data_IF_521014697613
#
_entry.id   IF_521014697613
#
_cell.length_a   1.000
_cell.length_b   1.000
_cell.length_c   1.000
_cell.angle_alpha   90.00
_cell.angle_beta   90.00
_cell.angle_gamma   90.00
#
_symmetry.space_group_name_H-M   'P 1'
#
loop_
_entity.id
_entity.type
_entity.pdbx_description
1 polymer ?
#
# COMPACT_ATOMS: atom_id res chain seq x y z
N UNK A 1 13.59 -13.29 22.81
CA UNK A 1 12.55 -13.23 23.10
C UNK A 1 12.09 -12.12 23.69
N UNK A 2 12.22 -11.38 24.51
CA UNK A 2 11.91 -10.26 24.95
C UNK A 2 12.34 -9.09 24.44
N UNK A 3 12.85 -8.69 23.09
CA UNK A 3 12.48 -7.51 21.76
C UNK A 3 11.94 -7.30 20.98
N UNK A 4 10.91 -8.76 20.68
CA UNK A 4 10.03 -8.88 19.59
C UNK A 4 8.83 -8.22 19.86
N UNK A 5 7.99 -8.40 21.58
CA UNK A 5 7.35 -8.14 21.84
C UNK A 5 7.20 -6.18 22.01
N UNK A 6 8.34 -5.79 22.32
CA UNK A 6 8.13 -4.26 22.50
C UNK A 6 7.88 -3.46 20.81
N UNK A 7 7.95 -4.11 19.85
CA UNK A 7 7.36 -3.43 18.76
C UNK A 7 6.31 -3.87 18.02
N UNK A 8 5.63 -5.21 18.56
CA UNK A 8 3.96 -4.87 18.59
C UNK A 8 3.42 -4.24 19.61
N UNK A 9 3.90 -4.04 20.82
CA UNK A 9 3.42 -2.98 21.58
C UNK A 9 4.17 -1.53 21.03
N UNK A 10 4.96 -1.13 20.17
CA UNK A 10 4.94 0.10 19.65
C UNK A 10 3.70 0.62 18.94
N UNK A 11 3.22 -0.37 17.93
CA UNK A 11 2.14 -0.64 17.30
C UNK A 11 0.66 -0.36 17.46
N UNK A 12 1.03 -1.09 18.84
CA UNK A 12 -0.29 -0.91 19.55
C UNK A 12 -0.78 0.45 20.41
N UNK A 13 0.41 0.97 20.95
CA UNK A 13 0.52 2.25 21.47
C UNK A 13 0.33 3.30 20.51
N UNK A 14 0.74 3.29 19.49
CA UNK A 14 0.57 4.70 18.37
C UNK A 14 -0.85 4.62 17.80
N UNK A 15 -1.22 3.22 17.73
CA UNK A 15 -2.85 3.12 17.36
C UNK A 15 -3.82 3.71 18.27
N UNK A 16 -3.27 3.13 19.47
CA UNK A 16 -4.26 3.75 20.49
C UNK A 16 -4.22 5.63 20.94
N UNK A 17 -2.41 5.95 20.48
CA UNK A 17 -2.47 7.41 20.63
C UNK A 17 -3.07 7.79 19.35
N UNK A 18 -2.93 7.39 18.00
CA UNK A 18 -3.55 8.10 17.23
C UNK A 18 -4.88 8.24 17.19
N UNK A 19 -5.65 7.14 17.96
CA UNK A 19 -6.99 7.17 17.91
C UNK A 19 -7.34 8.45 19.41
N UNK A 20 -6.58 8.97 19.99
CA UNK A 20 -6.61 9.87 21.18
C UNK A 20 -5.97 11.37 21.10
N UNK A 21 -5.63 11.39 19.73
CA UNK A 21 -4.81 12.61 19.40
C UNK A 21 -6.65 13.21 18.32
N UNK A 22 -6.82 14.47 18.36
CA UNK A 22 -8.04 15.42 17.59
C UNK A 22 -7.82 14.95 16.29
N UNK A 23 -8.86 15.03 15.43
CA UNK A 23 -8.66 15.26 14.04
C UNK A 23 -8.18 16.57 13.78
N UNK A 24 -8.52 17.88 14.30
CA UNK A 24 -8.14 19.27 14.13
C UNK A 24 -6.63 18.68 14.27
N UNK A 25 -5.96 18.37 14.97
CA UNK A 25 -4.59 18.56 15.70
C UNK A 25 -3.50 17.88 14.88
N UNK A 26 -3.96 16.80 13.92
CA UNK A 26 -3.81 15.41 13.03
C UNK A 26 -3.58 16.73 11.95
N UNK A 27 -4.64 16.98 11.41
CA UNK A 27 -4.93 18.04 10.00
C UNK A 27 -3.73 19.48 9.82
N UNK A 28 -3.88 19.86 11.08
CA UNK A 28 -2.77 20.70 11.59
C UNK A 28 -1.56 20.46 11.45
N UNK A 29 -0.99 19.41 11.91
CA UNK A 29 0.26 18.81 11.75
C UNK A 29 1.10 18.18 10.72
N UNK A 30 -0.43 17.63 10.07
CA UNK A 30 -0.02 16.86 7.79
C UNK A 30 -0.14 18.47 7.15
N UNK A 31 -0.82 19.39 7.39
CA UNK A 31 -0.71 20.45 6.90
C UNK A 31 0.59 21.28 7.36
N UNK A 32 1.73 21.12 8.16
CA UNK A 32 2.55 21.78 8.69
C UNK A 32 3.72 21.18 8.24
N UNK A 33 3.78 19.78 8.07
CA UNK A 33 4.35 19.22 7.13
C UNK A 33 4.84 18.79 5.70
N UNK A 34 3.23 18.84 5.22
CA UNK A 34 2.95 19.04 3.46
C UNK A 34 3.48 20.70 2.90
N UNK A 35 3.10 21.54 3.83
CA UNK A 35 3.95 22.96 3.68
C UNK A 35 5.62 23.18 3.30
N UNK A 36 5.97 22.72 4.65
CA UNK A 36 7.54 22.49 4.79
C UNK A 36 7.60 21.81 3.53
N UNK A 37 7.13 20.69 3.50
CA UNK A 37 7.94 19.94 2.36
C UNK A 37 7.81 20.64 0.78
N UNK A 38 6.44 20.98 0.31
CA UNK A 38 6.08 21.79 -0.82
C UNK A 38 7.27 23.48 -0.74
N UNK A 39 7.64 23.36 0.62
CA UNK A 39 8.36 25.06 0.37
C UNK A 39 10.16 24.52 -0.09
N UNK A 40 10.26 23.54 0.66
CA UNK A 40 11.45 22.46 0.61
C UNK A 40 11.94 22.14 -1.82
N UNK A 41 10.79 21.98 -1.77
CA UNK A 41 10.72 21.61 -2.95
C UNK A 41 10.69 22.46 -4.43
N UNK A 42 9.81 23.80 -3.72
CA UNK A 42 10.21 25.10 -4.58
C UNK A 42 11.50 25.50 -4.52
N UNK A 43 12.22 25.27 -3.15
CA UNK A 43 13.50 26.04 -3.46
C UNK A 43 14.55 25.01 -3.72
N UNK A 44 14.21 24.01 -4.31
CA UNK A 44 15.32 23.04 -5.48
C UNK A 44 16.07 24.37 -6.48
N UNK A 45 17.70 24.30 -6.47
CA UNK A 45 18.48 24.87 -6.93
C UNK A 45 18.06 24.03 -8.72
N UNK A 46 18.23 25.03 -9.82
CA UNK A 46 17.85 24.89 -10.58
C UNK A 46 18.82 23.19 -11.56
N UNK A 47 19.73 22.71 -11.25
CA UNK A 47 20.69 21.84 -11.55
C UNK A 47 19.81 20.71 -11.28
N UNK A 48 18.70 20.14 -10.48
CA UNK A 48 17.98 19.00 -9.83
C UNK A 48 16.54 19.56 -10.01
N UNK A 49 15.69 20.13 -10.51
CA UNK A 49 14.53 20.94 -10.56
C UNK A 49 13.72 19.89 -11.57
N UNK A 50 13.11 19.88 -11.96
CA UNK A 50 12.57 18.75 -12.80
C UNK A 50 12.04 18.99 -14.25
N UNK A 51 12.66 18.32 -15.34
CA UNK A 51 12.78 18.92 -16.10
C UNK A 51 14.37 19.43 -17.03
N UNK A 52 15.57 19.43 -15.68
CA UNK A 52 16.52 20.16 -16.09
C UNK A 52 17.72 19.33 -16.19
N UNK A 53 17.83 18.69 -15.50
CA UNK A 53 18.56 17.29 -15.51
C UNK A 53 18.06 15.70 -14.73
N UNK A 54 17.97 15.16 -15.90
CA UNK A 54 17.32 13.16 -15.75
C UNK A 54 18.44 12.19 -15.17
N UNK A 55 19.28 12.69 -13.70
CA UNK A 55 19.95 11.56 -13.12
C UNK A 55 18.89 10.37 -12.59
N UNK A 56 19.38 9.36 -12.36
CA UNK A 56 18.79 8.30 -11.18
C UNK A 56 18.38 8.87 -9.92
N UNK A 57 19.06 9.87 -9.32
CA UNK A 57 19.13 9.99 -8.37
C UNK A 57 17.90 11.03 -8.13
N UNK A 58 18.41 12.60 -9.39
CA UNK A 58 17.07 13.62 -9.39
C UNK A 58 15.55 12.82 -9.27
N UNK A 59 15.68 11.85 -10.14
CA UNK A 59 14.52 11.03 -10.43
C UNK A 59 13.89 10.57 -8.89
N UNK A 60 14.84 9.89 -8.33
CA UNK A 60 14.58 8.87 -7.04
C UNK A 60 13.71 10.17 -6.38
N UNK A 61 14.82 11.53 -6.13
CA UNK A 61 14.13 12.55 -4.80
C UNK A 61 13.16 13.41 -5.55
N UNK A 62 12.47 13.03 -6.90
CA UNK A 62 11.42 13.56 -7.37
C UNK A 62 10.13 12.69 -7.02
N UNK A 63 10.22 10.97 -6.86
CA UNK A 63 9.69 10.05 -6.75
C UNK A 63 9.26 10.33 -5.35
N UNK A 64 10.54 9.89 -4.62
CA UNK A 64 10.37 10.14 -2.69
C UNK A 64 9.39 11.51 -2.55
N UNK A 65 9.80 12.47 -3.18
CA UNK A 65 8.81 13.89 -2.85
C UNK A 65 7.30 13.44 -2.90
N UNK A 66 7.11 12.83 -3.75
CA UNK A 66 5.79 12.58 -4.05
C UNK A 66 5.17 11.56 -3.42
N UNK A 67 6.14 10.28 -3.10
CA UNK A 67 5.48 9.36 -1.57
C UNK A 67 5.48 10.07 -0.64
N UNK A 68 6.31 11.06 -0.38
CA UNK A 68 6.61 11.87 1.18
C UNK A 68 4.54 12.61 1.15
N UNK A 69 4.03 13.29 0.06
CA UNK A 69 3.10 13.73 -0.12
C UNK A 69 1.69 12.49 0.34
N UNK A 70 1.88 11.05 -0.04
CA UNK A 70 1.07 10.49 0.18
C UNK A 70 1.30 9.58 1.43
N UNK A 71 2.64 9.66 1.84
CA UNK A 71 2.21 9.33 3.59
C UNK A 71 2.12 10.61 4.25
N UNK A 72 2.17 11.81 4.14
CA UNK A 72 1.81 12.69 5.21
C UNK A 72 0.56 12.68 5.40
N UNK A 73 -0.06 12.50 3.82
CA UNK A 73 -2.05 12.75 3.90
C UNK A 73 -2.28 11.22 4.28
N UNK A 74 -1.83 10.12 4.05
CA UNK A 74 -2.31 9.17 4.82
C UNK A 74 -2.89 9.11 6.15
N UNK A 75 -1.92 9.57 7.10
CA UNK A 75 -2.20 9.92 8.81
C UNK A 75 -3.85 10.56 8.68
N UNK A 76 -4.31 11.76 7.96
CA UNK A 76 -5.26 12.19 7.93
C UNK A 76 -6.58 11.91 7.01
N UNK A 77 -6.27 10.87 6.29
CA UNK A 77 -7.60 9.89 5.69
C UNK A 77 -7.82 8.58 6.48
N UNK A 78 -7.12 8.27 6.95
CA UNK A 78 -7.02 7.09 7.97
C UNK A 78 -7.93 7.64 9.58
N UNK A 79 -8.30 9.19 9.98
CA UNK A 79 -8.68 9.18 10.81
C UNK A 79 -9.93 8.76 11.31
N UNK A 80 -10.62 8.05 12.51
CA UNK A 80 -11.70 7.80 12.65
C UNK A 80 -12.81 9.05 12.36
N UNK A 81 -12.69 9.96 12.61
CA UNK A 81 -13.10 11.49 12.27
C UNK A 81 -13.25 12.18 11.08
N UNK A 82 -12.53 11.80 10.53
CA UNK A 82 -11.92 12.38 9.17
C UNK A 82 -13.50 12.85 8.47
N UNK A 83 -13.64 14.27 8.56
CA UNK A 83 -15.09 14.71 7.24
C UNK A 83 -14.78 13.88 6.13
N UNK A 84 -15.74 13.37 5.25
CA UNK A 84 -16.33 12.57 4.18
C UNK A 84 -15.59 13.91 3.29
N UNK A 85 -15.06 14.88 2.88
CA UNK A 85 -15.35 15.74 1.88
C UNK A 85 -13.81 15.98 1.89
N UNK A 86 -12.50 16.04 3.39
CA UNK A 86 -11.92 16.19 3.83
C UNK A 86 -10.93 14.97 2.97
N UNK A 87 -11.99 13.79 3.50
CA UNK A 87 -11.07 12.67 2.87
C UNK A 87 -10.92 12.16 1.38
N UNK A 88 -12.23 12.79 0.44
CA UNK A 88 -12.16 12.73 -0.74
C UNK A 88 -11.13 13.29 -1.35
N UNK A 89 -11.06 15.31 -1.15
CA UNK A 89 -9.64 16.26 -0.91
C UNK A 89 -8.45 15.39 -1.06
N UNK A 90 -8.24 14.66 0.36
CA UNK A 90 -6.51 14.28 0.66
C UNK A 90 -6.61 13.20 -0.71
N UNK A 91 -7.81 12.09 -1.11
CA UNK A 91 -7.81 11.20 -1.58
C UNK A 91 -7.17 11.77 -3.47
N UNK A 92 -8.01 12.86 -3.75
CA UNK A 92 -7.23 13.34 -4.97
C UNK A 92 -5.79 13.76 -5.44
N UNK A 93 -5.15 14.16 -3.85
CA UNK A 93 -4.26 14.41 -3.92
C UNK A 93 -2.83 13.20 -3.89
N UNK A 94 -3.61 12.52 -3.19
CA UNK A 94 -2.52 11.29 -3.33
C UNK A 94 -2.40 10.66 -4.44
N UNK A 95 -3.43 10.37 -5.18
CA UNK A 95 -3.76 9.96 -6.39
C UNK A 95 -2.59 10.72 -7.32
N UNK A 96 -2.89 12.49 -7.33
CA UNK A 96 -2.02 13.33 -8.66
C UNK A 96 -0.93 13.01 -8.44
N UNK A 97 -0.33 12.53 -7.06
CA UNK A 97 1.09 12.41 -6.36
C UNK A 97 1.74 11.09 -7.37
N UNK A 98 0.57 9.82 -7.35
CA UNK A 98 1.24 8.39 -7.58
C UNK A 98 0.89 8.65 -9.20
N UNK A 99 0.14 9.58 -10.34
CA UNK A 99 0.46 9.70 -10.99
C UNK A 99 1.48 10.47 -11.72
N UNK A 100 2.06 11.25 -10.39
CA UNK A 100 3.43 12.28 -11.29
C UNK A 100 4.50 10.59 -11.22
N UNK A 101 4.31 10.04 -9.95
CA UNK A 101 5.72 9.10 -9.79
C UNK A 101 5.42 8.33 -11.19
N UNK A 102 4.29 7.81 -11.26
CA UNK A 102 4.03 6.88 -12.46
C UNK A 102 4.68 7.68 -13.73
N UNK A 103 4.94 8.91 -14.09
CA UNK A 103 5.37 9.52 -14.83
C UNK A 103 7.20 9.96 -14.80
N UNK A 104 7.53 9.95 -13.48
CA UNK A 104 8.89 9.56 -13.56
C UNK A 104 9.51 8.45 -13.69
N UNK A 105 8.66 7.39 -13.37
CA UNK A 105 9.14 5.93 -13.37
C UNK A 105 8.83 5.79 -15.06
N UNK A 106 8.13 6.15 -15.85
CA UNK A 106 8.16 6.33 -17.18
C UNK A 106 9.39 7.02 -17.82
N UNK A 107 9.81 8.16 -16.96
CA UNK A 107 10.89 9.01 -17.91
C UNK A 107 12.46 7.99 -17.49
N UNK A 108 12.35 7.55 -16.15
CA UNK A 108 13.43 6.47 -15.69
C UNK A 108 13.29 5.20 -16.66
N UNK A 109 12.59 4.67 -17.00
CA UNK A 109 12.51 3.65 -18.21
C UNK A 109 13.10 4.62 -19.17
N UNK A 110 12.48 4.85 -19.63
CA UNK A 110 12.99 5.22 -21.11
C UNK A 110 14.37 5.63 -21.33
N UNK A 111 15.04 6.66 -19.84
CA UNK A 111 16.29 7.01 -20.57
C UNK A 111 17.33 5.95 -20.58
N UNK A 112 17.15 4.60 -19.28
CA UNK A 112 17.43 3.63 -18.98
C UNK A 112 16.73 2.55 -19.23
N UNK A 113 17.07 1.80 -19.90
CA UNK A 113 16.67 0.81 -21.01
C UNK A 113 16.39 -0.63 -20.14
N UNK A 114 16.85 -0.74 -19.11
CA UNK A 114 17.16 -1.60 -18.02
C UNK A 114 16.46 -1.53 -17.07
N UNK A 115 15.66 -1.91 -16.78
CA UNK A 115 14.51 -2.19 -15.88
C UNK A 115 14.30 -2.49 -14.15
N UNK A 116 15.41 -4.10 -14.75
CA UNK A 116 16.17 -4.71 -14.04
C UNK A 116 17.13 -3.95 -13.01
N UNK A 117 17.52 -2.74 -13.11
CA UNK A 117 18.25 -1.94 -12.63
C UNK A 117 18.48 -0.90 -11.97
N UNK A 118 16.61 -0.89 -11.59
CA UNK A 118 16.17 0.08 -10.64
C UNK A 118 16.85 -0.31 -8.61
N UNK A 119 16.77 1.13 -8.18
CA UNK A 119 16.85 1.26 -6.70
C UNK A 119 16.01 0.63 -6.34
N UNK A 120 16.35 -0.50 -4.76
CA UNK A 120 15.34 -1.07 -3.89
C UNK A 120 14.24 -0.45 -3.49
N UNK A 121 14.39 0.84 -2.96
CA UNK A 121 13.41 2.00 -2.65
C UNK A 121 12.17 2.24 -3.95
N UNK A 122 12.77 1.85 -5.05
CA UNK A 122 11.33 2.25 -6.06
C UNK A 122 10.55 1.07 -6.07
N UNK A 123 10.66 0.03 -5.00
CA UNK A 123 9.68 -0.88 -5.05
C UNK A 123 9.10 -0.51 -4.05
N UNK A 124 9.13 -0.33 -2.93
CA UNK A 124 8.28 0.69 -1.75
C UNK A 124 7.68 1.91 -2.65
N UNK A 125 7.72 2.73 -2.86
CA UNK A 125 7.24 3.69 -3.87
C UNK A 125 6.21 3.06 -4.74
N UNK A 126 6.52 2.10 -5.51
CA UNK A 126 5.65 1.75 -6.42
C UNK A 126 4.39 1.12 -5.73
N UNK A 127 4.71 0.07 -4.93
CA UNK A 127 3.85 -0.08 -3.92
C UNK A 127 2.64 0.92 -3.30
N UNK A 128 3.10 1.58 -2.85
CA UNK A 128 2.48 2.68 -1.97
C UNK A 128 1.31 3.34 -3.07
N UNK A 129 2.14 3.49 -4.52
CA UNK A 129 1.59 4.31 -5.49
C UNK A 129 0.16 3.06 -6.38
N UNK A 130 0.47 1.84 -6.52
CA UNK A 130 -0.74 0.76 -6.87
C UNK A 130 -1.60 0.85 -5.34
N UNK A 131 -1.78 0.68 -4.69
CA UNK A 131 -2.08 0.69 -3.77
C UNK A 131 -3.41 2.21 -3.36
N UNK A 132 -2.63 3.40 -3.51
CA UNK A 132 -3.54 4.49 -3.75
C UNK A 132 -4.07 4.47 -5.37
N UNK A 133 -3.58 3.64 -6.71
CA UNK A 133 -4.26 4.16 -7.35
C UNK A 133 -5.81 3.29 -7.90
N UNK A 134 -5.40 1.89 -7.13
CA UNK A 134 -6.33 0.33 -7.30
C UNK A 134 -7.35 1.03 -5.87
N UNK A 135 -7.81 2.25 -5.53
CA UNK A 135 -8.70 2.81 -5.05
C UNK A 135 -10.01 3.40 -5.74
N UNK A 136 -9.07 4.21 -7.04
CA UNK A 136 -9.93 5.16 -7.84
C UNK A 136 -9.29 4.22 -9.71
N UNK A 137 -9.69 3.22 -9.93
CA UNK A 137 -9.70 2.40 -11.47
C UNK A 137 -10.60 3.38 -12.14
N UNK A 138 -11.96 3.92 -11.71
CA UNK A 138 -13.04 4.31 -12.73
C UNK A 138 -12.52 5.44 -13.28
N UNK A 139 -11.35 5.98 -12.99
CA UNK A 139 -10.91 7.46 -13.66
C UNK A 139 -9.88 6.56 -14.77
N UNK A 140 -9.87 7.07 -16.16
CA UNK A 140 -9.13 6.49 -17.41
C UNK A 140 -7.57 6.80 -16.76
N UNK A 141 -7.33 8.10 -15.88
CA UNK A 141 -5.80 8.33 -15.88
C UNK A 141 -5.02 7.92 -14.37
N UNK A 142 -5.87 7.25 -13.71
CA UNK A 142 -5.38 6.06 -12.51
C UNK A 142 -5.46 5.06 -13.34
N UNK A 143 -6.28 4.49 -13.49
CA UNK A 143 -6.44 3.50 -14.14
C UNK A 143 -5.09 2.97 -15.17
N UNK A 144 -4.89 3.66 -16.09
CA UNK A 144 -3.53 3.71 -17.05
C UNK A 144 -2.10 3.86 -15.89
N UNK A 145 -2.39 4.31 -15.46
CA UNK A 145 -0.99 4.63 -14.10
C UNK A 145 -1.08 3.94 -13.12
N UNK A 146 -1.91 2.82 -12.45
CA UNK A 146 -1.74 1.40 -12.07
C UNK A 146 -1.26 0.31 -13.17
N UNK A 147 -2.18 0.42 -14.23
CA UNK A 147 -1.68 -1.09 -15.33
C UNK A 147 -0.12 -0.70 -15.70
N UNK A 148 0.28 0.71 -16.12
CA UNK A 148 1.75 1.11 -16.24
C UNK A 148 2.65 0.64 -14.65
N UNK A 149 2.42 1.14 -13.72
CA UNK A 149 2.81 0.70 -12.34
C UNK A 149 3.13 -1.01 -12.12
N UNK A 150 2.18 -1.37 -12.81
CA UNK A 150 1.67 -2.60 -12.27
C UNK A 150 2.96 -3.74 -13.25
N UNK A 151 3.22 -3.15 -14.54
CA UNK A 151 3.98 -3.44 -15.17
C UNK A 151 5.63 -3.73 -14.79
N UNK A 152 5.73 -2.38 -14.32
CA UNK A 152 7.43 -2.28 -13.65
C UNK A 152 7.16 -3.00 -12.59
N UNK A 153 6.55 -3.14 -11.46
CA UNK A 153 6.72 -4.14 -10.22
C UNK A 153 6.69 -5.70 -11.10
N UNK A 154 6.09 -5.82 -11.96
CA UNK A 154 6.30 -7.02 -12.49
C UNK A 154 7.85 -7.63 -13.06
N UNK A 155 8.20 -6.42 -14.04
CA UNK A 155 9.66 -6.54 -14.17
C UNK A 155 10.66 -7.05 -12.70
N UNK A 156 10.41 -6.01 -12.27
CA UNK A 156 11.10 -6.32 -10.88
C UNK A 156 11.01 -7.64 -9.89
N UNK A 157 9.69 -7.86 -9.74
CA UNK A 157 9.53 -9.45 -9.43
C UNK A 157 10.38 -10.79 -9.88
N UNK A 158 10.61 -10.12 -11.38
CA UNK A 158 11.69 -11.72 -11.93
C UNK A 158 13.25 -11.75 -10.90
N UNK A 159 13.54 -10.14 -9.95
CA UNK A 159 14.56 -10.70 -9.45
C UNK A 159 14.49 -10.41 -7.99
N UNK A 160 13.73 -9.88 -7.39
CA UNK A 160 13.15 -9.88 -5.97
C UNK A 160 12.14 -10.52 -5.84
N UNK A 161 12.88 -11.18 -4.83
CA UNK A 161 11.19 -12.14 -3.98
C UNK A 161 10.14 -11.48 -3.53
N UNK A 162 10.86 -10.49 -2.70
CA UNK A 162 9.95 -9.25 -2.42
C UNK A 162 8.82 -8.53 -3.11
N UNK A 163 9.20 -8.18 -4.65
CA UNK A 163 8.61 -7.82 -5.63
C UNK A 163 7.45 -8.98 -5.91
N UNK A 164 7.84 -10.32 -6.15
CA UNK A 164 6.72 -11.02 -6.20
C UNK A 164 5.55 -11.24 -4.98
N UNK A 165 6.10 -11.13 -3.45
CA UNK A 165 5.27 -10.81 -2.62
C UNK A 165 3.86 -9.38 -2.62
N UNK A 166 4.90 -8.52 -3.34
CA UNK A 166 4.23 -7.16 -3.53
C UNK A 166 3.09 -7.35 -4.38
N UNK A 167 3.19 -8.60 -5.41
CA UNK A 167 2.41 -7.94 -6.87
C UNK A 167 1.37 -9.19 -6.17
N UNK A 168 1.53 -10.41 -5.56
CA UNK A 168 0.60 -11.38 -5.30
C UNK A 168 -0.82 -10.44 -3.93
N UNK A 169 0.12 -9.96 -2.95
CA UNK A 169 -0.53 -8.63 -2.34
C UNK A 169 -1.55 -7.75 -3.06
N UNK A 170 -1.03 -7.11 -3.62
CA UNK A 170 -1.96 -6.11 -4.40
C UNK A 170 -3.09 -6.54 -4.86
N UNK A 171 -2.61 -8.13 -5.51
CA UNK A 171 -3.55 -8.98 -6.54
C UNK A 171 -4.67 -9.26 -5.04
N UNK A 172 -4.50 -10.02 -4.50
CA UNK A 172 -5.34 -10.10 -3.10
C UNK A 172 -6.05 -9.24 -2.89
N UNK A 173 -5.63 -8.10 -2.55
CA UNK A 173 -5.95 -6.85 -2.02
C UNK A 173 -7.40 -6.43 -3.13
N UNK A 174 -7.07 -6.65 -3.79
CA UNK A 174 -8.29 -6.42 -5.01
C UNK A 174 -9.17 -7.27 -4.87
N UNK A 175 -8.88 -8.70 -4.77
CA UNK A 175 -10.01 -9.53 -4.78
C UNK A 175 -10.89 -9.21 -3.10
N UNK A 176 -10.39 -9.64 -2.27
CA UNK A 176 -10.96 -8.77 -1.24
C UNK A 176 -11.52 -7.68 -0.49
N UNK A 177 -11.43 -6.55 -1.42
CA UNK A 177 -12.05 -5.28 -1.69
C UNK A 177 -13.01 -5.73 -2.68
N UNK A 178 -13.43 -6.89 -4.02
CA UNK A 178 -13.93 -6.99 -5.10
C UNK A 178 -14.22 -6.05 -5.93
N UNK A 179 -12.87 -5.48 -6.00
CA UNK A 179 -12.49 -4.49 -7.15
C UNK A 179 -11.93 -5.06 -8.48
N UNK A 180 -12.42 -4.79 -9.48
CA UNK A 180 -12.24 -5.63 -11.22
C UNK A 180 -11.50 -4.53 -11.23
N UNK A 181 -10.22 -5.68 -11.52
CA UNK A 181 -9.05 -5.34 -11.88
C UNK A 181 -8.99 -4.97 -13.88
N UNK A 182 -8.28 -4.05 -14.43
CA UNK A 182 -8.65 -3.83 -15.49
C UNK A 182 -7.90 -5.16 -16.67
N UNK A 183 -8.53 -5.39 -17.65
CA UNK A 183 -7.99 -6.35 -18.95
C UNK A 183 -6.56 -7.15 -18.44
N UNK A 184 -5.63 -5.55 -18.81
CA UNK A 184 -4.37 -5.59 -19.08
C UNK A 184 -3.90 -6.16 -17.55
N UNK A 185 -3.85 -5.75 -16.29
CA UNK A 185 -3.69 -6.47 -15.07
C UNK A 185 -4.21 -7.94 -15.03
N UNK A 186 -5.57 -7.89 -15.15
CA UNK A 186 -6.02 -9.59 -15.11
C UNK A 186 -5.11 -10.51 -15.96
N UNK A 187 -4.77 -9.91 -17.15
CA UNK A 187 -3.84 -10.94 -18.14
C UNK A 187 -2.43 -11.54 -17.46
N UNK A 188 -1.61 -10.05 -17.08
CA UNK A 188 -0.79 -10.15 -16.11
C UNK A 188 -0.62 -10.74 -15.32
N UNK A 189 -1.26 -10.99 -13.65
CA UNK A 189 -2.05 -11.38 -12.81
C UNK A 189 -2.13 -13.51 -13.59
N UNK A 190 -2.71 -13.56 -13.99
CA UNK A 190 -2.55 -14.73 -14.79
C UNK A 190 -1.59 -15.62 -15.26
N UNK A 191 -0.94 -14.84 -15.93
CA UNK A 191 0.72 -14.82 -16.43
C UNK A 191 1.66 -15.38 -15.16
N UNK A 192 1.62 -13.69 -14.44
CA UNK A 192 2.28 -14.25 -12.89
C UNK A 192 1.79 -15.27 -11.99
N UNK A 193 0.76 -15.67 -11.74
CA UNK A 193 0.09 -17.06 -10.94
C UNK A 193 0.65 -18.18 -11.21
N UNK A 194 0.63 -18.44 -12.81
CA UNK A 194 1.50 -19.40 -13.06
C UNK A 194 2.39 -19.75 -13.27
N UNK A 195 3.72 -18.57 -13.13
CA UNK A 195 5.05 -18.65 -12.85
C UNK A 195 5.01 -19.03 -11.38
N UNK A 196 4.28 -18.47 -10.38
CA UNK A 196 4.57 -18.37 -9.04
C UNK A 196 4.22 -20.06 -8.53
N UNK A 197 2.93 -20.63 -9.14
CA UNK A 197 2.77 -21.89 -8.77
C UNK A 197 4.06 -22.82 -9.54
N UNK A 198 4.64 -22.81 -10.81
CA UNK A 198 5.38 -23.53 -11.30
C UNK A 198 7.01 -23.48 -10.39
N UNK A 199 6.71 -22.26 -9.91
CA UNK A 199 8.08 -22.31 -9.12
C UNK A 199 8.36 -22.35 -7.47
N UNK A 200 7.18 -22.82 -7.37
CA UNK A 200 6.74 -23.13 -5.75
C UNK A 200 7.14 -21.83 -4.44
N UNK A 201 6.62 -20.51 -5.65
CA UNK A 201 6.87 -19.03 -4.94
C UNK A 201 6.72 -19.12 -3.61
N UNK A 202 5.35 -19.87 -2.78
CA UNK A 202 4.93 -20.00 -1.64
C UNK A 202 6.12 -20.51 -1.15
N UNK A 203 6.96 -21.17 -0.94
CA UNK A 203 7.90 -22.04 -0.13
C UNK A 203 9.45 -20.75 -0.25
N UNK A 204 9.19 -20.51 -1.55
CA UNK A 204 10.71 -19.87 -1.91
C UNK A 204 10.79 -18.62 -1.05
N UNK A 205 9.33 -17.57 -1.07
CA UNK A 205 9.10 -16.93 -0.18
C UNK A 205 8.64 -16.85 1.54
N UNK A 206 8.79 -17.64 1.48
CA UNK A 206 8.52 -17.98 2.96
C UNK A 206 10.23 -18.35 3.58
N UNK A 207 10.71 -19.52 2.99
CA UNK A 207 12.26 -19.42 3.29
C UNK A 207 13.04 -18.18 2.90
N UNK A 208 13.33 -17.03 1.78
CA UNK A 208 13.68 -16.00 2.05
C UNK A 208 12.95 -15.17 3.22
N UNK A 209 11.65 -15.38 3.70
CA UNK A 209 11.54 -14.11 4.34
C UNK A 209 10.93 -15.37 5.99
N UNK A 210 11.55 -15.52 6.19
CA UNK A 210 11.04 -16.43 7.43
C UNK A 210 10.58 -16.03 8.68
N UNK A 211 11.43 -14.92 8.87
CA UNK A 211 10.65 -13.86 10.34
C UNK A 211 9.18 -13.09 9.50
N UNK A 212 8.56 -12.89 8.76
CA UNK A 212 7.88 -12.48 7.91
C UNK A 212 6.92 -13.65 8.04
N UNK A 213 6.82 -14.94 7.56
CA UNK A 213 6.00 -15.89 7.97
C UNK A 213 5.76 -16.30 9.22
N UNK A 214 6.92 -16.14 10.11
CA UNK A 214 6.57 -15.96 12.07
C UNK A 214 5.60 -15.14 12.19
N UNK A 215 5.71 -14.29 11.76
CA UNK A 215 4.90 -12.88 12.10
C UNK A 215 3.58 -12.74 11.72
N UNK A 216 3.33 -13.13 10.75
CA UNK A 216 2.05 -13.76 10.14
C UNK A 216 1.02 -14.55 10.61
N UNK A 217 1.91 -15.82 11.18
CA UNK A 217 1.01 -16.89 12.60
C UNK A 217 0.47 -16.15 13.69
N UNK A 218 1.52 -15.80 14.11
CA UNK A 218 1.16 -15.10 15.63
C UNK A 218 -0.12 -14.15 15.59
N UNK A 219 -0.33 -13.28 14.57
CA UNK A 219 -1.41 -12.41 14.36
C UNK A 219 -2.74 -13.51 14.36
N UNK A 220 -2.39 -14.17 13.16
CA UNK A 220 -3.65 -15.12 12.65
C UNK A 220 -4.26 -15.73 14.30
N UNK A 221 -3.41 -15.94 15.45
CA UNK A 221 -3.96 -16.83 16.50
C UNK A 221 -5.08 -15.70 16.94
N UNK A 222 -4.36 -14.80 17.54
CA UNK A 222 -5.11 -13.82 18.54
C UNK A 222 -6.04 -13.45 17.73
N UNK A 223 -7.17 -13.83 16.67
CA UNK A 223 -7.88 -13.04 16.19
C UNK A 223 -9.22 -14.50 16.29
N UNK A 224 -8.91 -15.76 16.53
CA UNK A 224 -9.11 -16.79 16.26
C UNK A 224 -9.93 -17.23 17.52
N UNK A 225 -9.73 -16.33 19.13
CA UNK A 225 -10.32 -16.96 20.30
C UNK A 225 -11.76 -16.73 20.12
N UNK A 226 -12.94 -17.82 20.88
CA UNK A 226 -13.87 -18.03 20.92
C UNK A 226 -14.65 -16.49 21.90
N UNK A 227 -15.88 -15.73 21.83
CA UNK A 227 -16.66 -15.15 22.64
C UNK A 227 -16.90 -15.74 23.90
N UNK A 228 -15.94 -16.33 25.02
CA UNK A 228 -16.70 -16.78 26.11
C UNK A 228 -17.94 -16.05 26.56
N UNK A 229 -18.96 -16.68 26.94
CA UNK A 229 -20.47 -16.02 26.45
C UNK A 229 -20.98 -15.91 27.64
N UNK A 230 -21.71 -14.94 27.76
CA UNK A 230 -22.75 -14.92 28.94
C UNK A 230 -24.39 -14.06 27.79
N UNK A 231 -25.36 -14.95 28.46
CA UNK A 231 -26.49 -14.35 28.04
C UNK A 231 -27.47 -13.02 27.91
N UNK A 232 -27.74 -12.51 26.71
CA UNK A 232 -29.16 -12.01 26.99
C UNK A 232 -30.12 -11.53 25.71
N UNK A 233 -31.10 -12.00 25.89
CA UNK A 233 -32.32 -11.87 25.06
C UNK A 233 -32.44 -10.10 24.13
N UNK A 234 -33.01 -10.47 22.78
CA UNK A 234 -33.58 -9.15 22.69
C UNK A 234 -34.24 -9.05 20.93
N UNK A 235 -34.76 -9.66 20.31
CA UNK A 235 -36.01 -8.77 19.15
C UNK A 235 -35.48 -8.20 18.07
N UNK A 236 -35.74 -8.65 16.60
CA UNK A 236 -34.89 -8.10 15.26
C UNK A 236 -35.77 -6.31 14.99
N UNK A 237 -35.14 -6.02 14.03
CA UNK A 237 -35.26 -5.44 12.87
C UNK A 237 -34.50 -4.89 11.65
N UNK A 238 -34.40 -5.01 10.61
CA UNK A 238 -33.43 -4.61 9.86
C UNK A 238 -33.54 -3.44 9.24
N UNK A 239 -32.36 -2.85 9.51
CA UNK A 239 -31.68 -1.80 8.88
C UNK A 239 -30.53 -1.82 7.50
N UNK A 240 -30.74 -2.37 6.66
CA UNK A 240 -29.44 -2.66 5.04
C UNK A 240 -29.20 -1.19 4.85
N UNK A 241 -27.62 -1.08 5.23
CA UNK A 241 -27.06 0.42 5.19
C UNK A 241 -25.69 0.06 3.99
N UNK A 242 -25.74 0.75 2.40
CA UNK A 242 -25.16 0.59 2.04
C UNK A 242 -23.78 1.53 2.34
N UNK A 243 -22.57 0.94 2.77
CA UNK A 243 -21.14 1.51 3.17
C UNK A 243 -20.48 0.65 2.43
N UNK A 244 -19.72 0.84 0.86
CA UNK A 244 -18.57 0.74 0.57
C UNK A 244 -17.70 1.26 1.57
N UNK A 245 -16.58 0.28 2.46
CA UNK A 245 -15.60 0.99 2.83
C UNK A 245 -14.69 1.62 2.04
N UNK A 246 -14.34 2.89 2.00
CA UNK A 246 -12.78 2.76 1.45
C UNK A 246 -11.67 2.84 1.66
N UNK A 247 -10.77 1.97 0.87
CA UNK A 247 -9.23 1.53 0.93
C UNK A 247 -8.49 2.06 1.72
N UNK A 248 -7.98 1.91 2.47
CA UNK A 248 -7.05 2.67 3.70
C UNK A 248 -5.90 2.02 4.26
N UNK A 249 -4.52 2.63 4.26
CA UNK A 249 -3.80 1.89 4.69
C UNK A 249 -3.10 2.86 6.09
N UNK A 250 -2.61 2.93 7.05
CA UNK A 250 -2.53 2.69 8.16
C UNK A 250 -1.37 2.11 8.74
N UNK A 251 -0.71 2.32 10.01
CA UNK A 251 0.24 0.93 10.76
C UNK A 251 -0.73 -0.16 11.03
N UNK A 252 -2.00 -0.05 11.43
CA UNK A 252 -2.73 -1.31 11.44
C UNK A 252 -3.28 -1.93 10.37
N UNK A 253 -3.53 -1.28 9.42
CA UNK A 253 -4.02 -2.04 7.93
C UNK A 253 -2.57 -2.99 7.56
N UNK A 254 -0.78 -2.18 7.28
CA UNK A 254 -0.27 -2.84 7.65
C UNK A 254 -0.10 -4.18 8.34
N UNK A 255 -0.82 -4.05 9.62
CA UNK A 255 -0.95 -5.96 10.60
C UNK A 255 -1.92 -6.57 10.06
N UNK A 256 -3.19 -5.39 9.51
CA UNK A 256 -4.01 -6.44 9.03
C UNK A 256 -3.75 -7.35 7.75
N UNK A 257 -3.53 -6.82 7.15
CA UNK A 257 -2.23 -7.15 5.62
C UNK A 257 -1.70 -8.61 6.14
N UNK A 258 -0.78 -8.37 7.39
CA UNK A 258 -0.39 -9.44 7.79
C UNK A 258 -0.83 -10.43 8.49
N UNK A 259 -2.18 -10.39 8.32
CA UNK A 259 -2.42 -11.56 9.13
C UNK A 259 -4.03 -11.74 8.17
N UNK A 260 -3.99 -11.63 7.41
CA UNK A 260 -4.79 -12.11 6.00
C UNK A 260 -4.22 -12.93 5.12
N UNK A 261 -2.86 -12.47 4.94
CA UNK A 261 -1.62 -13.31 4.30
C UNK A 261 -1.40 -14.51 4.73
N UNK A 262 -2.05 -15.12 5.83
CA UNK A 262 -1.97 -16.03 6.47
C UNK A 262 -2.42 -17.19 6.25
N UNK A 263 -4.19 -16.33 6.08
CA UNK A 263 -6.06 -17.46 5.68
C UNK A 263 -5.12 -17.82 4.33
N UNK A 264 -4.69 -17.07 3.49
CA UNK A 264 -4.47 -17.03 2.57
C UNK A 264 -3.56 -18.37 1.76
N UNK A 265 -2.67 -18.45 2.98
CA UNK A 265 -1.49 -19.50 3.02
C UNK A 265 -2.18 -21.01 3.16
N UNK A 266 -3.27 -20.76 3.76
CA UNK A 266 -4.06 -21.98 3.95
C UNK A 266 -4.98 -22.60 3.31
N UNK A 267 -5.86 -21.68 2.51
CA UNK A 267 -6.64 -22.09 1.26
C UNK A 267 -6.29 -23.38 0.36
N UNK A 268 -5.28 -22.78 -0.09
CA UNK A 268 -4.24 -23.22 -0.99
C UNK A 268 -3.60 -24.89 -0.58
N UNK A 269 -3.78 -25.04 0.91
CA UNK A 269 -3.66 -26.70 1.27
C UNK A 269 -4.70 -27.42 1.37
N UNK A 270 -6.32 -27.21 0.78
CA UNK A 270 -7.12 -27.94 1.00
C UNK A 270 -8.05 -28.20 -0.70
N UNK A 271 -7.08 -28.12 -1.79
CA UNK A 271 -7.59 -28.37 -2.97
C UNK A 271 -6.35 -29.31 -3.76
#
# INVERSE_FOLDING_TARGET
MYEVIEFFNAGERDEQTRKSRSYAEVERVTKSFYERLTSWYHSLPECIKEGQSWTPAVIGMHMSYHCYIITIFSYLKVHPSAPVNAALSVQQQCISSAIAVRNLMNTYRSNWRRIEYQPVEYMQITTVCLFVLLEDLDAPGSCQAFVELLFIARSMARRFQLARGILRLVQLSAREHNIVLPEEAQQLYKDFELEWYRTGGAEQFSSSYPNFSLSMRSLAASNSSPPDGSDDDGDGASQRNDRRPGLTWSSAELDLFLKRWDDVLRIDNEM
#
